data_IF_216731217931
#
_entry.id   IF_216731217931
#
_cell.length_a   1.000
_cell.length_b   1.000
_cell.length_c   1.000
_cell.angle_alpha   90.00
_cell.angle_beta   90.00
_cell.angle_gamma   90.00
#
_symmetry.space_group_name_H-M   'P 1'
#
loop_
_entity.id
_entity.type
_entity.pdbx_description
1 polymer ?
#
# COMPACT_ATOMS: atom_id res chain seq x y z
N UNK A 1 14.99 -14.01 -16.62
CA UNK A 1 13.67 -13.44 -16.40
C UNK A 1 13.13 -13.80 -14.88
N UNK A 2 13.48 -15.04 -14.81
CA UNK A 2 13.06 -16.42 -13.87
C UNK A 2 13.46 -16.28 -12.40
N UNK A 3 14.82 -15.85 -12.38
CA UNK A 3 15.09 -15.36 -10.73
C UNK A 3 14.52 -13.72 -10.62
N UNK A 4 14.40 -12.83 -11.27
CA UNK A 4 13.48 -11.87 -11.27
C UNK A 4 12.30 -12.30 -10.40
N UNK A 5 11.28 -13.03 -11.51
CA UNK A 5 10.30 -13.56 -10.89
C UNK A 5 10.12 -13.86 -9.84
N UNK A 6 11.05 -14.81 -9.36
CA UNK A 6 11.11 -15.48 -8.26
C UNK A 6 11.38 -14.62 -6.88
N UNK A 7 12.02 -13.35 -7.17
CA UNK A 7 12.20 -12.47 -6.25
C UNK A 7 11.35 -11.74 -5.48
N UNK A 8 10.63 -11.06 -6.65
CA UNK A 8 9.42 -10.71 -6.80
C UNK A 8 8.20 -11.09 -6.04
N UNK A 9 7.65 -12.47 -6.23
CA UNK A 9 6.89 -13.24 -5.73
C UNK A 9 7.13 -13.42 -4.06
N UNK A 10 8.09 -13.69 -3.80
CA UNK A 10 9.27 -13.70 -2.75
C UNK A 10 8.47 -12.48 -1.53
N UNK A 11 9.36 -11.52 -2.12
CA UNK A 11 8.80 -10.12 -1.64
C UNK A 11 7.80 -10.09 -1.19
N UNK A 12 6.31 -10.51 -1.83
CA UNK A 12 5.01 -10.28 -2.06
C UNK A 12 4.92 -10.68 -0.97
N UNK A 13 5.31 -12.21 -1.10
CA UNK A 13 4.62 -13.38 -0.08
C UNK A 13 5.54 -12.61 1.58
N UNK A 14 6.50 -12.30 2.00
CA UNK A 14 7.19 -11.39 3.19
C UNK A 14 6.43 -10.44 3.05
N UNK A 15 6.01 -9.32 2.69
CA UNK A 15 4.54 -8.34 2.50
C UNK A 15 3.29 -8.81 3.81
N UNK A 16 3.29 -9.70 2.56
CA UNK A 16 2.05 -10.67 3.00
C UNK A 16 2.23 -10.58 4.79
N UNK A 17 3.07 -11.53 4.71
CA UNK A 17 3.49 -12.43 6.04
C UNK A 17 3.83 -11.56 7.01
N UNK A 18 4.83 -9.90 6.74
CA UNK A 18 4.79 -9.11 7.96
C UNK A 18 3.65 -8.01 8.25
N UNK A 19 2.31 -8.01 7.30
CA UNK A 19 1.31 -7.17 7.48
C UNK A 19 0.55 -8.30 8.09
N UNK A 20 0.29 -10.02 8.06
CA UNK A 20 -0.27 -10.96 8.95
C UNK A 20 0.23 -10.84 10.52
N UNK A 21 1.47 -10.73 10.75
CA UNK A 21 2.24 -10.66 12.26
C UNK A 21 2.03 -9.39 12.79
N UNK A 22 1.67 -8.21 12.04
CA UNK A 22 1.26 -7.27 12.78
C UNK A 22 0.25 -7.52 13.04
N UNK A 23 -1.41 -7.67 13.05
CA UNK A 23 -2.62 -7.87 13.16
C UNK A 23 -2.17 -8.85 14.37
N UNK A 24 -1.53 -10.06 14.14
CA UNK A 24 -1.86 -11.08 14.88
C UNK A 24 -1.23 -10.55 16.28
N UNK A 25 -0.10 -9.49 16.14
CA UNK A 25 0.53 -9.27 17.08
C UNK A 25 -0.63 -8.16 17.95
N UNK A 26 -1.33 -6.87 17.75
CA UNK A 26 -1.89 -6.20 18.17
C UNK A 26 -3.31 -6.80 17.89
N UNK A 27 -3.69 -7.89 18.21
CA UNK A 27 -4.71 -9.01 18.42
C UNK A 27 -4.25 -9.16 19.99
N UNK A 28 -3.08 -10.05 19.82
CA UNK A 28 -2.50 -10.49 21.40
C UNK A 28 -2.27 -9.37 22.42
N UNK A 29 -2.31 -8.56 21.61
CA UNK A 29 -1.32 -7.13 22.71
C UNK A 29 -3.05 -6.91 23.53
N UNK A 30 -3.90 -6.77 22.74
CA UNK A 30 -6.05 -5.96 23.22
C UNK A 30 -5.54 -7.16 23.99
N UNK A 31 -6.01 -8.65 23.21
CA UNK A 31 -6.33 -9.36 24.55
C UNK A 31 -5.50 -8.99 25.78
N UNK A 32 -4.23 -9.48 25.54
CA UNK A 32 -3.57 -9.10 27.26
C UNK A 32 -4.20 -7.93 27.93
N UNK A 33 -4.42 -6.52 27.50
CA UNK A 33 -4.64 -5.47 27.63
C UNK A 33 -5.99 -5.41 27.67
N UNK A 34 -6.86 -6.44 27.94
CA UNK A 34 -8.55 -5.41 28.03
C UNK A 34 -8.78 -5.28 29.65
N UNK A 35 -7.94 -5.74 30.90
CA UNK A 35 -7.42 -4.96 31.73
C UNK A 35 -7.31 -3.55 32.02
N UNK A 36 -7.09 -3.18 31.37
CA UNK A 36 -6.04 -1.61 31.37
C UNK A 36 -6.10 -0.80 30.24
N UNK A 37 -7.69 -0.17 30.18
CA UNK A 37 -7.67 0.81 29.17
C UNK A 37 -6.85 1.97 28.74
N UNK A 38 -6.23 2.16 29.81
CA UNK A 38 -5.12 3.65 29.57
C UNK A 38 -3.70 2.76 29.35
N UNK A 39 -3.14 1.50 29.74
CA UNK A 39 -2.34 1.12 28.86
C UNK A 39 -1.94 0.86 27.35
N UNK A 40 -3.68 0.09 27.10
CA UNK A 40 -3.88 0.05 25.94
C UNK A 40 -4.10 1.30 24.71
N UNK A 41 -4.21 2.24 25.36
CA UNK A 41 -4.78 3.61 24.52
C UNK A 41 -3.03 4.31 24.47
N UNK A 42 -1.88 3.89 25.34
CA UNK A 42 -0.95 4.83 25.13
C UNK A 42 -0.10 4.03 24.26
N UNK A 43 -0.50 2.37 24.20
CA UNK A 43 0.41 1.38 23.68
C UNK A 43 0.17 1.65 21.77
N UNK A 44 -1.23 2.11 22.09
CA UNK A 44 -1.81 1.89 20.29
C UNK A 44 -1.78 3.39 19.85
N UNK A 45 -0.27 3.99 20.75
CA UNK A 45 -0.64 5.78 20.12
C UNK A 45 -1.43 6.34 19.92
N UNK A 46 -2.93 5.94 21.09
CA UNK A 46 -4.13 7.40 20.38
C UNK A 46 -4.39 7.66 22.25
N UNK A 47 -4.16 9.15 21.75
CA UNK A 47 -3.90 9.89 23.14
C UNK A 47 -5.57 9.48 23.81
N UNK A 48 -5.53 9.57 24.90
CA UNK A 48 -6.23 9.39 26.25
C UNK A 48 -8.15 10.80 25.63
N UNK A 49 -8.61 10.76 24.82
CA UNK A 49 -9.79 10.84 24.48
C UNK A 49 -10.50 11.23 25.71
N UNK A 50 -10.89 12.46 26.71
CA UNK A 50 -11.61 12.80 27.55
C UNK A 50 -13.29 12.61 26.95
N UNK A 51 -13.65 11.22 27.20
CA UNK A 51 -15.35 11.09 26.77
C UNK A 51 -15.34 9.48 25.85
N UNK A 52 -14.61 8.82 25.48
CA UNK A 52 -14.46 7.78 24.73
C UNK A 52 -15.07 6.69 25.77
N UNK A 53 -16.17 5.86 25.50
CA UNK A 53 -16.63 4.79 26.02
C UNK A 53 -15.19 3.83 25.77
N UNK A 54 -15.10 2.85 26.64
CA UNK A 54 -14.46 1.67 26.10
C UNK A 54 -14.73 0.81 24.93
N UNK A 55 -15.87 0.79 24.35
CA UNK A 55 -16.14 -0.03 23.44
C UNK A 55 -15.74 1.17 22.40
N UNK A 56 -15.83 2.34 22.18
CA UNK A 56 -14.98 3.04 21.23
C UNK A 56 -13.85 3.07 20.94
N UNK A 57 -13.03 3.02 22.04
CA UNK A 57 -11.29 2.83 22.09
C UNK A 57 -11.31 1.75 21.48
N UNK A 58 -12.08 0.13 22.13
CA UNK A 58 -11.69 -1.44 21.23
C UNK A 58 -11.94 -0.88 20.29
N UNK A 59 -13.49 -0.14 19.49
CA UNK A 59 -13.43 -0.50 17.88
C UNK A 59 -12.51 0.55 17.17
N UNK A 60 -11.76 1.29 17.75
CA UNK A 60 -10.77 1.96 17.00
C UNK A 60 -9.58 1.44 17.33
N UNK A 61 -9.14 0.48 18.00
CA UNK A 61 -7.63 -0.56 18.30
C UNK A 61 -7.83 -1.10 17.23
N UNK A 62 -9.07 -2.05 17.11
CA UNK A 62 -9.15 -3.20 16.29
C UNK A 62 -9.16 -2.33 14.46
N UNK A 63 -9.69 -1.59 14.20
CA UNK A 63 -9.82 -0.95 13.15
C UNK A 63 -8.07 -0.49 12.42
N UNK A 64 -7.51 0.23 13.29
CA UNK A 64 -6.46 0.44 13.08
C UNK A 64 -5.19 -0.25 12.54
N UNK A 65 -5.10 -1.31 12.87
CA UNK A 65 -4.15 -2.67 12.51
C UNK A 65 -5.12 -2.96 10.99
N UNK A 66 -5.83 -2.89 10.85
CA UNK A 66 -6.95 -3.54 10.00
C UNK A 66 -6.81 -2.31 8.34
N UNK A 67 -6.39 -1.08 9.05
CA UNK A 67 -6.67 0.00 8.04
C UNK A 67 -5.16 -0.20 7.04
N UNK A 68 -4.34 -0.10 8.50
CA UNK A 68 -2.64 -0.59 7.62
C UNK A 68 -2.50 -1.46 7.05
N UNK A 69 -3.34 -2.39 7.34
CA UNK A 69 -2.78 -3.82 6.20
C UNK A 69 -3.33 -3.41 4.70
N UNK A 70 -4.02 -2.24 4.48
CA UNK A 70 -4.48 -2.08 2.97
C UNK A 70 -3.16 -1.56 2.34
N UNK A 71 -2.05 -1.10 2.68
CA UNK A 71 -1.46 -0.50 1.78
C UNK A 71 -0.43 -1.39 1.65
N UNK A 72 -0.10 -1.96 2.42
CA UNK A 72 0.79 -3.35 1.96
C UNK A 72 0.30 -4.75 1.50
N UNK A 73 -1.47 -4.74 1.46
CA UNK A 73 -1.79 -5.67 0.45
C UNK A 73 -1.58 -4.96 -0.52
N UNK A 74 -2.14 -3.82 -1.02
CA UNK A 74 -1.71 -3.10 -2.61
C UNK A 74 0.27 -3.47 -2.99
N UNK A 75 0.65 -3.58 -1.66
CA UNK A 75 2.23 -3.17 -2.30
C UNK A 75 2.20 -4.22 -2.61
N UNK A 76 2.18 -5.67 -1.91
CA UNK A 76 2.30 -7.30 -2.80
C UNK A 76 1.59 -7.38 -3.75
N UNK A 77 0.36 -6.87 -3.71
CA UNK A 77 -0.46 -7.23 -5.36
C UNK A 77 0.67 -6.37 -6.32
N UNK A 78 0.77 -4.89 -6.04
CA UNK A 78 1.55 -4.27 -7.23
C UNK A 78 3.17 -5.43 -7.79
N UNK A 79 3.79 -6.36 -6.76
CA UNK A 79 4.84 -6.78 -6.50
C UNK A 79 4.30 -7.89 -7.71
N UNK A 80 3.35 -8.73 -7.17
CA UNK A 80 2.59 -9.25 -8.21
C UNK A 80 2.58 -9.31 -9.46
N UNK A 81 1.75 -8.06 -9.91
CA UNK A 81 1.87 -7.41 -11.66
C UNK A 81 3.12 -7.19 -11.94
N UNK A 82 4.05 -6.95 -11.24
CA UNK A 82 4.94 -6.95 -11.66
C UNK A 82 5.97 -8.24 -12.34
N UNK A 83 5.75 -9.32 -11.28
CA UNK A 83 6.10 -10.54 -11.55
C UNK A 83 5.35 -10.91 -13.25
N UNK A 84 4.59 -11.03 -12.72
CA UNK A 84 3.55 -11.16 -14.71
C UNK A 84 4.06 -10.11 -15.54
N UNK A 85 4.04 -8.98 -15.34
CA UNK A 85 4.94 -8.28 -16.29
C UNK A 85 6.02 -8.61 -16.79
N UNK A 86 6.98 -8.77 -16.04
CA UNK A 86 7.76 -9.05 -16.36
C UNK A 86 8.57 -10.46 -17.14
N UNK A 87 7.99 -11.51 -17.19
CA UNK A 87 7.43 -12.87 -17.74
C UNK A 87 6.73 -12.06 -19.31
N UNK A 88 6.27 -11.39 -19.29
CA UNK A 88 5.67 -11.03 -20.63
C UNK A 88 6.81 -10.20 -21.47
N UNK A 89 7.38 -9.00 -20.97
CA UNK A 89 8.28 -8.04 -21.38
C UNK A 89 9.61 -8.99 -21.84
N UNK A 90 10.07 -9.93 -21.54
CA UNK A 90 11.21 -10.95 -21.37
C UNK A 90 11.18 -11.77 -23.00
N UNK A 91 9.91 -12.06 -23.00
CA UNK A 91 9.49 -12.68 -24.13
C UNK A 91 9.68 -11.88 -25.58
N UNK A 92 8.85 -10.60 -25.06
CA UNK A 92 8.91 -9.55 -26.37
C UNK A 92 8.27 -8.33 -26.27
N UNK A 93 9.10 -8.03 -25.45
CA UNK A 93 8.70 -6.12 -25.02
C UNK A 93 7.88 -5.33 -25.52
N UNK A 94 7.35 -5.49 -26.74
CA UNK A 94 6.47 -4.54 -27.38
C UNK A 94 5.35 -5.45 -28.62
N UNK A 95 5.81 -6.38 -28.18
CA UNK A 95 4.60 -7.51 -28.65
C UNK A 95 2.67 -7.24 -27.92
N UNK A 96 2.09 -7.59 -28.52
CA UNK A 96 0.63 -7.11 -28.02
C UNK A 96 0.38 -7.80 -27.08
N UNK A 97 0.45 -9.07 -26.05
CA UNK A 97 0.78 -9.89 -24.83
C UNK A 97 1.37 -8.93 -23.64
N UNK A 98 2.45 -7.88 -24.24
CA UNK A 98 3.11 -7.40 -22.98
C UNK A 98 2.55 -5.93 -23.38
N UNK A 99 1.98 -5.01 -24.25
CA UNK A 99 1.12 -4.12 -24.42
C UNK A 99 -0.21 -3.97 -23.76
N UNK A 100 -0.88 -5.10 -23.59
CA UNK A 100 -1.67 -5.34 -23.00
C UNK A 100 -1.58 -5.61 -21.35
N UNK A 101 -0.71 -6.57 -21.12
CA UNK A 101 -0.23 -6.48 -19.56
C UNK A 101 0.20 -4.84 -19.16
N UNK A 102 0.90 -4.27 -19.72
CA UNK A 102 1.31 -2.85 -19.66
C UNK A 102 -0.15 -1.97 -19.60
N UNK A 103 -0.73 -2.10 -20.19
CA UNK A 103 -2.34 -0.97 -19.97
C UNK A 103 -3.19 -1.83 -18.78
N UNK A 104 -2.96 -3.01 -18.48
CA UNK A 104 -3.96 -3.51 -17.64
C UNK A 104 -3.31 -3.32 -16.03
N UNK A 105 -1.54 -3.32 -16.09
CA UNK A 105 -0.62 -2.75 -14.98
C UNK A 105 -0.80 -1.32 -14.71
N UNK A 106 -0.59 -0.80 -16.05
CA UNK A 106 -0.74 0.60 -15.40
C UNK A 106 -1.93 1.16 -15.16
N UNK A 107 -3.15 0.79 -15.16
CA UNK A 107 -4.62 1.16 -14.80
C UNK A 107 -4.46 0.74 -13.25
N UNK A 108 -4.16 -0.40 -12.69
CA UNK A 108 -4.09 -1.14 -11.63
C UNK A 108 -2.96 -0.14 -10.20
N UNK A 109 -2.13 0.17 -11.56
CA UNK A 109 -0.49 1.35 -10.68
C UNK A 109 -1.76 2.17 -10.10
N UNK A 110 -2.31 3.07 -11.35
CA UNK A 110 -2.79 3.95 -11.34
C UNK A 110 -3.81 4.04 -10.07
N UNK A 111 -4.87 3.41 -10.07
CA UNK A 111 -5.62 2.77 -8.97
C UNK A 111 -5.30 2.90 -7.74
N UNK A 112 -3.93 2.18 -7.58
CA UNK A 112 -3.08 1.95 -6.01
C UNK A 112 -2.61 3.16 -5.14
N UNK A 113 -2.16 4.14 -6.65
CA UNK A 113 -1.59 5.68 -6.47
C UNK A 113 -2.82 6.57 -5.42
N UNK A 114 -4.01 5.85 -6.30
CA UNK A 114 -5.18 6.93 -5.57
C UNK A 114 -5.90 6.48 -4.55
N UNK A 115 -6.33 5.25 -4.04
CA UNK A 115 -6.23 4.46 -3.25
C UNK A 115 -5.72 4.58 -1.92
N UNK A 116 -4.49 4.61 -2.23
CA UNK A 116 -3.16 4.54 -1.09
C UNK A 116 -3.34 6.44 -0.62
N UNK A 117 -3.41 7.03 -1.45
CA UNK A 117 -3.35 8.48 -0.99
C UNK A 117 -4.96 9.20 -0.17
N UNK A 118 -5.57 8.28 -0.95
CA UNK A 118 -7.20 9.01 -0.21
C UNK A 118 -7.61 7.94 1.04
N UNK A 119 -6.60 7.16 1.53
CA UNK A 119 -6.62 6.29 2.50
C UNK A 119 -5.38 7.09 3.82
N UNK A 120 -4.46 7.94 3.02
CA UNK A 120 -3.40 8.18 3.80
C UNK A 120 -4.01 9.44 4.12
N UNK A 121 -4.83 10.39 3.65
CA UNK A 121 -5.29 11.58 3.43
C UNK A 121 -6.40 11.32 4.66
N UNK A 122 -7.41 10.16 4.66
CA UNK A 122 -8.51 9.77 5.74
C UNK A 122 -7.33 9.73 7.15
N UNK A 123 -7.06 8.42 6.89
CA UNK A 123 -6.45 8.63 8.26
C UNK A 123 -5.43 9.68 8.99
N UNK A 124 -5.21 10.41 8.56
CA UNK A 124 -4.07 11.53 8.86
C UNK A 124 -5.80 12.90 9.18
N UNK A 125 -6.27 12.73 8.57
CA UNK A 125 -7.81 13.71 8.87
C UNK A 125 -8.14 12.97 10.04
N UNK A 126 -8.14 11.74 10.10
CA UNK A 126 -8.82 11.19 11.42
C UNK A 126 -7.97 11.21 12.36
N UNK A 127 -6.50 11.58 12.46
CA UNK A 127 -5.75 11.93 13.56
C UNK A 127 -5.76 13.45 13.93
N UNK A 128 -5.72 13.89 13.17
CA UNK A 128 -6.03 15.48 12.99
C UNK A 128 -7.02 15.79 13.86
N UNK A 129 -7.95 15.34 13.21
CA UNK A 129 -9.74 15.93 14.27
C UNK A 129 -10.25 15.62 15.42
N UNK A 130 -8.94 14.14 15.74
CA UNK A 130 -8.51 14.00 17.57
C UNK A 130 -8.10 14.85 18.59
N UNK A 131 -7.02 15.15 17.81
CA UNK A 131 -5.80 15.86 17.95
C UNK A 131 -6.28 17.57 18.25
N UNK A 132 -7.26 17.83 18.31
CA UNK A 132 -7.43 19.08 18.38
C UNK A 132 -7.62 19.90 19.36
N UNK A 133 -8.05 18.75 20.14
CA UNK A 133 -7.83 19.22 22.19
C UNK A 133 -6.50 19.70 22.25
N UNK A 134 -5.40 19.19 21.61
CA UNK A 134 -4.59 18.97 22.25
C UNK A 134 -2.72 19.65 21.93
N UNK A 135 -3.42 20.66 21.09
CA UNK A 135 -2.30 21.02 19.82
C UNK A 135 -0.96 21.84 20.54
N UNK A 136 -0.31 21.20 21.55
CA UNK A 136 0.49 22.27 22.05
C UNK A 136 1.78 21.42 22.03
N UNK A 137 1.75 20.17 21.98
CA UNK A 137 3.19 19.29 21.36
C UNK A 137 3.07 18.04 20.28
N UNK A 138 1.99 18.11 19.69
CA UNK A 138 2.36 17.07 18.92
C UNK A 138 2.91 17.42 17.56
N UNK A 139 3.78 16.35 17.09
CA UNK A 139 4.20 16.23 15.92
C UNK A 139 3.62 15.44 14.91
N UNK A 140 2.72 15.93 14.47
CA UNK A 140 1.65 14.86 13.62
C UNK A 140 2.58 14.41 12.53
N UNK A 141 3.23 13.20 13.14
CA UNK A 141 3.83 12.74 11.83
C UNK A 141 3.29 12.14 10.48
N UNK A 142 3.28 13.00 9.63
CA UNK A 142 2.59 12.00 8.09
C UNK A 142 3.12 10.85 7.48
N UNK A 143 2.09 10.37 8.03
CA UNK A 143 2.62 8.73 7.88
C UNK A 143 1.90 8.17 6.48
N UNK A 144 2.89 8.45 5.32
CA UNK A 144 2.47 8.19 3.62
C UNK A 144 2.98 6.78 3.47
N UNK A 145 2.43 5.94 2.91
CA UNK A 145 2.95 4.41 2.40
C UNK A 145 3.81 4.62 1.76
N UNK A 146 4.58 5.13 1.63
CA UNK A 146 6.07 5.14 0.30
C UNK A 146 6.26 4.00 -0.33
N UNK A 147 6.49 2.82 0.42
CA UNK A 147 6.66 1.72 -0.98
C UNK A 147 5.45 1.58 -1.21
N UNK A 148 4.23 1.13 -1.18
CA UNK A 148 3.48 1.11 -2.23
C UNK A 148 3.15 2.36 -3.19
N UNK A 149 3.85 3.35 -2.75
CA UNK A 149 3.34 4.62 -3.75
C UNK A 149 4.42 4.34 -4.47
N UNK A 150 5.95 4.46 -3.99
CA UNK A 150 6.90 4.37 -5.20
C UNK A 150 7.02 3.08 -5.97
N UNK A 151 6.39 1.84 -5.92
CA UNK A 151 5.89 0.67 -6.50
C UNK A 151 5.28 0.88 -7.67
N UNK A 152 4.26 1.13 -7.27
CA UNK A 152 3.09 1.82 -8.03
C UNK A 152 3.52 2.55 -8.96
N UNK A 153 3.77 4.05 -8.51
CA UNK A 153 4.33 5.18 -9.96
C UNK A 153 5.49 4.46 -10.63
N UNK A 154 6.56 3.66 -10.29
CA UNK A 154 7.72 3.05 -11.08
C UNK A 154 7.02 2.04 -12.04
N UNK A 155 6.03 1.33 -11.59
CA UNK A 155 5.42 0.21 -12.70
C UNK A 155 4.41 1.26 -13.63
N UNK A 156 3.68 2.18 -13.15
CA UNK A 156 3.13 2.87 -14.19
C UNK A 156 3.74 3.84 -15.13
N UNK A 157 4.81 4.07 -14.82
CA UNK A 157 6.05 4.82 -15.74
C UNK A 157 6.84 3.71 -16.60
N UNK A 158 6.99 2.45 -16.04
CA UNK A 158 7.43 2.09 -17.22
C UNK A 158 6.50 1.49 -17.94
N UNK A 159 5.35 1.13 -17.66
CA UNK A 159 4.19 0.66 -18.65
C UNK A 159 3.88 1.63 -19.58
N UNK A 160 3.99 3.22 -19.43
CA UNK A 160 4.09 4.11 -19.80
C UNK A 160 5.19 4.01 -20.85
N UNK A 161 6.14 3.84 -20.54
CA UNK A 161 7.82 3.99 -21.56
C UNK A 161 7.33 2.81 -22.37
N UNK A 162 7.03 1.51 -22.37
CA UNK A 162 6.30 0.36 -22.78
C UNK A 162 5.82 0.74 -24.27
N UNK A 163 4.41 1.46 -24.06
CA UNK A 163 3.60 1.85 -24.93
C UNK A 163 4.02 3.25 -26.17
N UNK A 164 4.76 3.76 -25.46
CA UNK A 164 5.06 5.09 -26.19
C UNK A 164 6.50 4.29 -27.03
N UNK A 165 7.33 3.51 -26.48
CA UNK A 165 8.36 2.59 -27.42
C UNK A 165 7.60 1.31 -28.47
N UNK A 166 6.31 1.17 -28.49
CA UNK A 166 5.45 0.59 -29.40
C UNK A 166 5.12 1.35 -30.40
N UNK A 167 4.24 3.07 -29.94
CA UNK A 167 3.71 4.05 -30.65
C UNK A 167 5.22 4.65 -31.79
N UNK A 168 6.06 4.33 -31.36
CA UNK A 168 7.28 4.86 -32.05
C UNK A 168 8.03 3.93 -32.75
N UNK A 169 7.92 2.68 -32.54
CA UNK A 169 8.33 1.38 -33.42
C UNK A 169 6.90 1.19 -34.83
N UNK A 170 5.82 1.49 -34.26
CA UNK A 170 4.97 1.24 -35.55
C UNK A 170 4.76 2.61 -36.15
N UNK A 171 4.93 3.83 -35.71
CA UNK A 171 5.47 5.03 -36.93
C UNK A 171 6.50 4.64 -37.53
N UNK A 172 7.95 4.41 -37.17
CA UNK A 172 9.32 3.89 -37.71
C UNK A 172 8.71 2.89 -39.39
N UNK A 173 8.37 2.00 -38.78
CA UNK A 173 7.66 0.92 -39.94
C UNK A 173 6.57 1.55 -40.51
N UNK A 174 6.18 2.27 -40.42
CA UNK A 174 4.81 3.11 -41.18
C UNK A 174 5.74 3.87 -42.39
N UNK A 175 7.05 4.10 -42.17
CA UNK A 175 8.08 4.97 -43.37
C UNK A 175 8.71 4.72 -44.21
N UNK A 176 8.65 3.11 -44.27
CA UNK A 176 9.16 2.33 -45.08
C UNK A 176 8.55 1.27 -46.04
#
# INVERSE_FOLDING_TARGET
SGVLRILLVGCAALLVFAAASRVSGAIVEINNLQQDWTLFLAVASVPEPSGLTGDQALNIALALPLVELIPDLLGAWMLLLAADLTTALARDPFGEESVGRCVTTARWSRLAIQATLVLALGVNLVKLARYDSLITEVKVSLDLPLIPLILSAALYLLCRCVQRGRELQEDNDSII
#
